data_IF_341933457974
#
_entry.id   IF_341933457974
#
_cell.length_a   1.000
_cell.length_b   1.000
_cell.length_c   1.000
_cell.angle_alpha   90.00
_cell.angle_beta   90.00
_cell.angle_gamma   90.00
#
_symmetry.space_group_name_H-M   'P 1'
#
loop_
_entity.id
_entity.type
_entity.pdbx_description
1 polymer ?
#
# COMPACT_ATOMS: atom_id res chain seq x y z
N UNK A 1 18.73 -2.20 -9.70
CA UNK A 1 19.06 -3.30 -9.68
C UNK A 1 18.20 -4.09 -9.07
N UNK A 2 16.57 -4.32 -10.10
CA UNK A 2 15.27 -4.72 -9.18
C UNK A 2 15.68 -6.44 -9.30
N UNK A 3 15.84 -7.00 -7.80
CA UNK A 3 16.65 -8.75 -8.01
C UNK A 3 14.86 -8.92 -8.34
N UNK A 4 15.22 -9.87 -9.35
CA UNK A 4 14.45 -11.48 -9.98
C UNK A 4 13.50 -11.51 -9.16
N UNK A 5 12.35 -11.63 -9.50
CA UNK A 5 11.30 -12.41 -8.79
C UNK A 5 10.79 -11.95 -7.94
N UNK A 6 10.32 -10.71 -7.02
CA UNK A 6 9.63 -10.71 -5.60
C UNK A 6 8.69 -9.90 -6.12
N UNK A 7 7.30 -10.21 -6.40
CA UNK A 7 5.95 -9.24 -6.25
C UNK A 7 6.11 -8.63 -5.09
N UNK A 8 5.63 -7.10 -5.89
CA UNK A 8 5.37 -6.00 -4.62
C UNK A 8 4.43 -5.58 -5.32
N UNK A 9 3.77 -4.69 -3.84
CA UNK A 9 2.09 -4.39 -4.01
C UNK A 9 2.94 -3.01 -4.10
N UNK A 10 2.10 -2.01 -4.66
CA UNK A 10 1.97 -0.97 -5.20
C UNK A 10 0.87 0.15 -4.72
N UNK A 11 0.87 0.94 -3.67
CA UNK A 11 -0.14 1.91 -3.31
C UNK A 11 -0.14 3.07 -3.87
N UNK A 12 -0.98 4.07 -4.80
CA UNK A 12 -0.97 5.83 -5.10
C UNK A 12 -1.90 5.54 -5.01
N UNK A 13 -2.12 7.26 -4.92
CA UNK A 13 -3.55 8.10 -4.99
C UNK A 13 -3.57 8.75 -3.53
N UNK A 14 -2.48 8.82 -2.64
CA UNK A 14 -2.26 9.40 -1.38
C UNK A 14 -1.91 10.93 -2.02
N UNK A 15 -2.97 12.16 -1.43
CA UNK A 15 -2.75 13.24 -1.18
C UNK A 15 -1.61 13.95 0.35
N UNK A 16 -2.24 13.22 1.28
CA UNK A 16 -1.98 13.28 2.15
C UNK A 16 -0.28 12.61 2.45
N UNK A 17 0.39 13.04 3.21
CA UNK A 17 1.10 12.13 3.62
C UNK A 17 1.42 11.78 5.00
N UNK A 18 0.61 12.33 5.75
CA UNK A 18 0.65 11.84 7.23
C UNK A 18 -0.58 10.80 6.99
N UNK A 19 -1.83 10.84 6.78
CA UNK A 19 -2.53 9.72 5.92
C UNK A 19 -2.10 8.64 5.21
N UNK A 20 -0.76 8.83 4.52
CA UNK A 20 0.20 8.29 4.12
C UNK A 20 0.47 6.94 5.19
N UNK A 21 1.39 7.59 5.52
CA UNK A 21 2.36 7.08 6.76
C UNK A 21 1.50 6.51 7.85
N UNK A 22 0.63 6.47 7.94
CA UNK A 22 -0.23 6.08 8.98
C UNK A 22 -1.01 4.57 8.98
N UNK A 23 -1.32 4.99 7.39
CA UNK A 23 -1.59 3.51 6.29
C UNK A 23 -0.83 2.86 5.99
N UNK A 24 0.08 3.06 5.40
CA UNK A 24 1.33 1.96 5.45
C UNK A 24 1.59 1.51 6.82
N UNK A 25 2.00 1.85 7.91
CA UNK A 25 2.14 1.84 9.28
C UNK A 25 0.94 0.57 9.64
N UNK A 26 -0.58 0.80 9.39
CA UNK A 26 -1.76 -0.12 9.36
C UNK A 26 -1.05 -1.08 8.97
N UNK A 27 -1.10 -0.82 7.35
CA UNK A 27 -0.72 -2.03 6.16
C UNK A 27 0.16 -3.28 6.80
N UNK A 28 1.52 -2.43 7.02
CA UNK A 28 2.41 -3.03 7.91
C UNK A 28 1.88 -4.38 8.71
N UNK A 29 1.21 -3.90 9.67
CA UNK A 29 1.20 -4.67 10.99
C UNK A 29 -0.12 -5.66 10.47
N UNK A 30 -0.99 -5.37 9.59
CA UNK A 30 -2.49 -6.16 9.40
C UNK A 30 -1.53 -7.12 8.25
N UNK A 31 -0.41 -7.19 7.69
CA UNK A 31 0.21 -7.84 6.90
C UNK A 31 1.05 -8.75 6.81
N UNK A 32 1.99 -7.86 8.02
CA UNK A 32 3.23 -8.56 8.61
C UNK A 32 4.68 -8.49 7.52
N UNK A 33 4.60 -7.69 6.97
CA UNK A 33 5.49 -7.32 5.83
C UNK A 33 6.26 -6.16 6.10
N UNK A 34 7.63 -6.06 5.30
CA UNK A 34 7.89 -5.05 4.99
C UNK A 34 8.05 -3.63 3.76
N UNK A 35 7.80 -2.56 4.12
CA UNK A 35 6.96 -1.62 3.13
C UNK A 35 7.98 0.06 3.67
N UNK A 36 7.33 0.71 2.41
CA UNK A 36 8.45 2.03 2.26
C UNK A 36 6.75 2.77 2.01
N UNK A 37 6.63 3.98 2.62
CA UNK A 37 6.45 4.88 1.78
C UNK A 37 7.12 6.30 1.63
N UNK A 38 6.77 6.55 0.52
CA UNK A 38 7.38 8.29 -0.47
C UNK A 38 7.25 8.49 -1.73
N UNK A 39 7.05 9.78 -1.59
CA UNK A 39 6.65 10.73 -3.11
C UNK A 39 4.90 10.18 -3.17
N UNK A 40 3.90 9.93 -2.15
CA UNK A 40 2.64 9.83 -2.42
C UNK A 40 2.69 8.01 -2.86
N UNK A 41 3.67 7.35 -2.49
CA UNK A 41 3.70 5.67 -3.01
C UNK A 41 3.80 5.32 -2.15
N UNK A 42 2.56 3.96 -1.28
CA UNK A 42 2.96 3.08 -0.64
C UNK A 42 3.65 1.70 -1.55
N UNK A 43 4.93 0.95 -0.85
CA UNK A 43 5.26 -0.19 -1.51
C UNK A 43 5.90 -1.38 -0.82
N UNK A 44 4.51 -2.14 -0.85
CA UNK A 44 4.82 -3.60 0.31
C UNK A 44 5.34 -4.27 -0.44
N UNK A 45 6.20 -5.81 0.04
CA UNK A 45 6.60 -6.61 -0.23
C UNK A 45 6.09 -7.74 -0.55
N UNK A 46 5.48 -8.22 -1.57
CA UNK A 46 4.96 -9.44 -1.84
C UNK A 46 3.41 -8.88 -2.57
N UNK A 47 2.05 -9.98 -2.57
CA UNK A 47 1.24 -10.12 -3.97
C UNK A 47 0.21 -9.53 -2.56
N UNK A 48 -0.54 -8.73 -1.77
CA UNK A 48 -1.49 -8.10 -1.25
C UNK A 48 -2.20 -7.44 -1.64
N UNK A 49 -2.50 -7.47 -3.10
CA UNK A 49 -3.31 -6.26 -3.86
C UNK A 49 -5.33 -6.95 -2.95
N UNK A 50 -5.34 -7.81 -2.85
CA UNK A 50 -6.48 -8.08 -2.24
C UNK A 50 -7.00 -7.18 -0.89
N UNK A 51 -6.13 -7.86 0.09
CA UNK A 51 -5.86 -7.43 1.42
C UNK A 51 -5.92 -6.15 1.44
N UNK A 52 -4.95 -5.63 0.46
CA UNK A 52 -5.12 -3.72 0.39
C UNK A 52 -6.08 -3.04 -0.11
N UNK A 53 -6.57 -3.53 -1.10
CA UNK A 53 -7.87 -3.32 -1.53
C UNK A 53 -8.98 -3.15 -0.33
N UNK A 54 -9.46 -4.49 0.54
CA UNK A 54 -10.44 -4.59 1.15
C UNK A 54 -9.83 -3.76 2.52
N UNK A 55 -9.06 -3.39 2.92
CA UNK A 55 -8.28 -2.56 4.28
C UNK A 55 -8.36 -1.00 3.80
N UNK A 56 -7.97 -0.63 2.62
CA UNK A 56 -8.58 0.67 1.97
C UNK A 56 -10.20 1.36 2.28
N UNK A 57 -10.80 0.29 1.68
CA UNK A 57 -12.58 0.40 1.05
C UNK A 57 -12.68 0.44 2.84
N UNK A 58 -12.41 -0.39 3.33
CA UNK A 58 -12.85 -0.53 5.23
C UNK A 58 -12.86 1.03 6.11
N UNK A 59 -11.73 1.45 5.20
CA UNK A 59 -11.13 2.89 5.36
C UNK A 59 -11.48 4.17 5.08
N UNK A 60 -12.72 3.71 4.14
CA UNK A 60 -13.80 4.88 3.21
C UNK A 60 -12.65 5.46 2.39
N UNK A 61 -11.40 4.37 1.63
CA UNK A 61 -10.98 4.93 0.48
C UNK A 61 -11.76 4.32 -1.15
N UNK A 62 -12.26 5.33 -1.82
CA UNK A 62 -12.42 4.82 -2.96
C UNK A 62 -11.29 3.78 -3.58
N UNK A 63 -12.14 2.64 -4.46
CA UNK A 63 -11.21 2.21 -5.28
C UNK A 63 -10.69 2.94 -6.17
N UNK A 64 -11.12 3.75 -6.51
CA UNK A 64 -11.28 4.90 -8.17
C UNK A 64 -10.43 5.29 -7.64
N UNK A 65 -10.08 5.96 -6.37
CA UNK A 65 -9.24 7.20 -5.77
C UNK A 65 -7.43 6.52 -5.65
N UNK A 66 -7.50 4.98 -5.70
CA UNK A 66 -6.53 4.57 -4.76
C UNK A 66 -6.14 3.61 -5.96
N UNK A 67 -4.52 3.64 -6.79
CA UNK A 67 -4.20 2.84 -7.79
C UNK A 67 -3.39 1.55 -6.65
N UNK A 68 -4.20 0.42 -7.26
CA UNK A 68 -3.22 -0.87 -6.34
C UNK A 68 -2.61 -1.83 -7.43
N UNK A 69 -0.95 -1.84 -7.56
CA UNK A 69 -0.19 -2.51 -9.05
C UNK A 69 0.59 -3.64 -8.43
#
# INVERSE_FOLDING_TARGET
MIKRGKRVTQIKGFTDQNQMESIAHELKKTIGTGGTAKNGIIVLQGDHRSKVTEFLLSKGFSEEAIEVI
#
